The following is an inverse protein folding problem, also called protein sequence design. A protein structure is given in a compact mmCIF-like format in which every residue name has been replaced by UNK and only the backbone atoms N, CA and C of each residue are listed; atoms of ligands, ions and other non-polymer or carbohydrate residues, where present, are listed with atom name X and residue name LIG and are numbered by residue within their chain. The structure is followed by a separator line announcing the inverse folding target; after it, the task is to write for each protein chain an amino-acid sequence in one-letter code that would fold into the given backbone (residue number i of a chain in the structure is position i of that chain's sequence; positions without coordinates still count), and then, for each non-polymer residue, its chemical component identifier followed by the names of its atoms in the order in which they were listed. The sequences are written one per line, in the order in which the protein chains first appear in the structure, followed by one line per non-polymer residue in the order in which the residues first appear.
data_IF_381171540357
#
_entry.id   IF_381171540357
#
_cell.length_a   1.000
_cell.length_b   1.000
_cell.length_c   1.000
_cell.angle_alpha   90.00
_cell.angle_beta   90.00
_cell.angle_gamma   90.00
#
_symmetry.space_group_name_H-M   'P 1'
#
loop_
_entity.id
_entity.type
_entity.pdbx_description
1 polymer ?
#
# COMPACT_ATOMS: atom_id res chain seq x y z
N UNK A 1 -2.95 19.20 13.60
CA UNK A 1 -2.28 19.00 12.05
C UNK A 1 -1.45 18.42 11.53
N UNK A 2 -2.04 17.54 10.45
CA UNK A 2 -1.37 16.37 10.16
C UNK A 2 0.41 16.21 9.91
N UNK A 3 0.81 15.28 10.34
CA UNK A 3 2.13 15.11 10.30
C UNK A 3 2.52 13.64 9.52
N UNK A 4 4.22 13.73 8.49
CA UNK A 4 4.49 12.53 7.93
C UNK A 4 4.74 12.48 8.52
N UNK A 5 5.02 10.75 9.39
CA UNK A 5 5.93 10.15 10.26
C UNK A 5 6.20 8.90 9.23
N UNK A 6 7.88 8.60 9.31
CA UNK A 6 8.28 7.38 8.47
C UNK A 6 9.13 6.62 9.01
N UNK A 7 9.21 5.33 9.27
CA UNK A 7 9.76 4.32 9.82
C UNK A 7 10.92 3.53 8.89
N UNK A 8 12.36 3.48 9.18
CA UNK A 8 12.85 2.44 8.01
C UNK A 8 12.91 0.94 9.13
N UNK A 9 11.75 0.50 8.40
CA UNK A 9 11.76 -0.93 9.18
C UNK A 9 12.73 -1.84 8.48
N UNK A 10 13.06 -3.65 9.22
CA UNK A 10 13.37 -4.23 8.41
C UNK A 10 12.67 -4.94 7.32
N UNK A 11 13.34 -4.61 6.32
CA UNK A 11 12.71 -5.16 4.75
C UNK A 11 11.85 -4.26 4.29
N UNK A 12 11.35 -3.03 4.64
CA UNK A 12 10.39 -2.26 4.38
C UNK A 12 10.57 -0.95 4.94
N UNK A 13 10.37 0.55 4.28
CA UNK A 13 9.53 1.60 4.68
C UNK A 13 8.39 1.31 5.12
N UNK A 14 8.04 2.53 6.14
CA UNK A 14 6.65 2.54 6.17
C UNK A 14 6.28 3.84 6.22
N UNK A 15 5.54 4.38 5.99
CA UNK A 15 5.13 6.29 6.40
C UNK A 15 3.30 6.86 6.22
N UNK A 16 3.10 7.31 7.35
CA UNK A 16 2.34 7.36 7.86
C UNK A 16 1.68 8.86 7.92
N UNK A 17 0.39 9.35 7.27
CA UNK A 17 0.19 11.02 7.84
C UNK A 17 -1.07 10.63 8.60
N UNK A 18 -0.31 11.07 9.99
CA UNK A 18 -1.08 11.23 11.18
C UNK A 18 -1.26 12.30 11.54
N UNK A 19 -3.05 12.34 12.19
CA UNK A 19 -3.23 13.76 13.00
C UNK A 19 -3.72 13.34 14.24
N UNK A 20 -3.61 13.65 15.47
CA UNK A 20 -3.88 13.08 16.78
C UNK A 20 -4.28 11.60 16.99
N UNK A 21 -3.31 11.05 16.18
CA UNK A 21 -3.45 9.53 16.14
C UNK A 21 -3.98 8.70 15.29
N UNK A 22 -4.90 9.43 14.54
CA UNK A 22 -5.48 8.72 13.28
C UNK A 22 -4.82 9.33 12.00
N UNK A 23 -4.51 7.49 11.50
CA UNK A 23 -3.71 8.09 10.22
C UNK A 23 -5.24 8.11 9.06
N UNK A 24 -4.07 9.09 8.40
CA UNK A 24 -4.82 9.81 7.27
C UNK A 24 -4.77 9.82 5.84
N UNK A 25 -3.44 8.81 5.99
CA UNK A 25 -2.84 8.31 4.56
C UNK A 25 -1.80 7.23 4.85
N UNK A 26 -1.44 6.39 4.17
CA UNK A 26 0.13 5.52 4.76
C UNK A 26 0.68 5.16 3.47
N UNK A 27 1.69 4.92 3.63
CA UNK A 27 2.31 4.13 2.25
C UNK A 27 3.41 3.01 2.57
N UNK A 28 3.42 2.12 2.20
CA UNK A 28 4.37 0.79 2.58
C UNK A 28 5.48 0.88 0.99
N UNK A 29 6.36 0.32 1.51
CA UNK A 29 8.00 0.38 0.34
C UNK A 29 8.61 -1.02 0.43
N UNK A 30 8.29 -1.60 0.06
CA UNK A 30 9.86 -2.86 0.20
C UNK A 30 10.72 -1.98 -0.39
N UNK A 31 12.00 -2.46 0.10
CA UNK A 31 13.42 -1.65 -0.17
C UNK A 31 13.85 -2.93 -1.60
N UNK A 32 14.80 -1.98 -2.20
CA UNK A 32 14.86 -2.56 -3.72
C UNK A 32 14.18 -2.58 -5.18
N UNK A 33 12.85 -2.51 -4.65
CA UNK A 33 11.68 -2.28 -5.94
C UNK A 33 12.19 -1.07 -6.64
N UNK A 34 11.23 -0.33 -7.54
CA UNK A 34 11.29 0.32 -8.57
C UNK A 34 10.10 1.44 -7.87
N UNK A 35 10.40 2.26 -7.10
CA UNK A 35 9.51 3.36 -7.05
C UNK A 35 9.27 4.60 -7.39
N UNK A 36 7.71 5.06 -8.07
CA UNK A 36 7.84 6.62 -8.87
C UNK A 36 8.44 7.98 -8.22
N UNK A 37 8.91 8.31 -9.16
CA UNK A 37 10.02 9.34 -8.85
C UNK A 37 11.19 9.21 -8.95
N UNK A 38 11.65 7.85 -9.05
CA UNK A 38 13.13 7.23 -8.81
C UNK A 38 13.70 7.76 -10.85
N UNK A 39 14.57 8.24 -10.70
CA UNK A 39 15.39 8.80 -11.68
C UNK A 39 16.99 7.61 -11.66
N UNK A 40 16.81 7.38 -13.14
CA UNK A 40 18.35 6.45 -12.73
C UNK A 40 17.99 5.83 -14.15
N UNK A 41 20.00 5.31 -14.58
CA UNK A 41 20.11 5.23 -15.65
C UNK A 41 19.67 3.56 -16.12
N UNK A 42 19.45 2.96 -17.21
CA UNK A 42 18.22 1.91 -17.35
C UNK A 42 18.89 1.39 -18.61
N UNK A 43 19.60 -0.25 -19.08
CA UNK A 43 19.80 -0.72 -20.42
C UNK A 43 18.46 -1.25 -20.65
N UNK A 44 18.07 -0.61 -22.44
CA UNK A 44 16.72 -1.21 -23.13
C UNK A 44 17.43 -2.62 -23.63
N UNK A 45 16.63 -3.10 -22.94
CA UNK A 45 16.76 -4.90 -23.32
C UNK A 45 15.62 -5.44 -24.47
N UNK A 46 14.84 -4.90 -24.47
CA UNK A 46 13.68 -5.29 -25.46
C UNK A 46 13.34 -4.19 -26.40
N UNK A 47 12.59 -4.01 -27.27
CA UNK A 47 12.22 -3.23 -28.36
C UNK A 47 11.90 -3.37 -29.32
N UNK A 48 10.68 -3.53 -29.81
CA UNK A 48 10.09 -3.80 -31.68
C UNK A 48 10.71 -2.97 -32.30
N UNK A 49 10.85 -2.81 -33.78
CA UNK A 49 11.61 -2.29 -34.46
C UNK A 49 10.47 -0.62 -34.27
N UNK A 50 10.92 0.45 -34.27
CA UNK A 50 10.15 1.41 -34.41
C UNK A 50 9.00 1.86 -33.19
N UNK A 51 9.41 0.83 -32.43
CA UNK A 51 8.12 1.03 -31.36
C UNK A 51 8.63 2.36 -30.84
N UNK A 52 7.80 2.87 -29.91
CA UNK A 52 8.01 3.90 -28.62
C UNK A 52 7.85 3.22 -27.11
N UNK A 53 7.86 1.91 -27.56
CA UNK A 53 7.67 1.25 -26.38
C UNK A 53 8.26 -0.01 -26.33
N UNK A 54 9.06 -0.51 -24.80
CA UNK A 54 10.01 -1.65 -24.80
C UNK A 54 10.20 -1.74 -23.75
N UNK A 55 11.00 -2.72 -22.87
CA UNK A 55 11.19 -3.00 -21.73
C UNK A 55 12.89 -2.59 -21.18
N UNK A 56 13.27 -1.68 -19.98
CA UNK A 56 14.23 -1.65 -19.39
C UNK A 56 14.58 -2.45 -18.09
N UNK A 57 15.94 -2.54 -17.69
CA UNK A 57 16.38 -3.16 -16.71
C UNK A 57 17.43 -2.10 -16.33
N UNK A 58 17.17 -1.88 -15.32
CA UNK A 58 17.89 -1.09 -14.10
C UNK A 58 19.02 -1.57 -13.57
N UNK A 59 19.64 -0.72 -13.01
CA UNK A 59 21.46 -1.54 -12.47
C UNK A 59 20.66 -2.57 -10.90
N UNK A 60 20.05 -2.28 -10.48
CA UNK A 60 19.19 -3.15 -9.79
C UNK A 60 18.64 -4.41 -10.20
N UNK A 61 18.84 -4.71 -10.92
CA UNK A 61 18.04 -5.76 -12.45
C UNK A 61 16.71 -6.05 -12.09
N UNK A 62 15.69 -5.16 -11.39
CA UNK A 62 14.36 -4.74 -11.89
C UNK A 62 14.23 -4.19 -13.69
N UNK A 63 13.09 -4.55 -14.00
CA UNK A 63 12.95 -4.51 -15.38
C UNK A 63 11.24 -3.78 -14.94
N UNK A 64 11.34 -2.58 -16.29
CA UNK A 64 10.11 -1.62 -15.96
C UNK A 64 9.91 -1.62 -17.45
N UNK A 65 8.27 -1.19 -17.70
CA UNK A 65 8.12 -0.37 -19.44
C UNK A 65 8.14 0.37 -19.45
N UNK A 66 8.62 0.80 -20.40
CA UNK A 66 8.75 2.04 -20.78
C UNK A 66 8.04 2.79 -22.18
N UNK A 67 7.67 3.86 -22.10
CA UNK A 67 7.19 4.83 -23.17
C UNK A 67 7.69 5.92 -23.22
N UNK A 68 7.35 6.16 -24.87
CA UNK A 68 8.11 7.57 -25.06
C UNK A 68 9.26 7.34 -25.64
N UNK A 69 10.11 6.18 -25.93
CA UNK A 69 11.12 6.12 -26.66
C UNK A 69 11.50 6.89 -27.77
N UNK A 70 12.64 7.39 -27.99
CA UNK A 70 13.00 8.16 -28.87
C UNK A 70 13.27 6.79 -29.93
N UNK A 71 12.89 7.68 -31.69
CA UNK A 71 12.85 6.56 -32.70
C UNK A 71 14.76 6.02 -33.17
N UNK A 72 15.48 6.99 -32.46
CA UNK A 72 17.11 6.13 -32.36
C UNK A 72 17.46 5.32 -31.47
N UNK A 73 16.64 4.93 -30.17
CA UNK A 73 16.88 4.24 -29.36
C UNK A 73 17.04 2.70 -29.72
N UNK A 74 18.44 2.08 -29.41
CA UNK A 74 18.57 1.04 -29.63
C UNK A 74 18.74 -0.24 -28.33
N UNK A 75 18.01 -1.28 -29.02
CA UNK A 75 18.16 -2.63 -27.45
C UNK A 75 19.98 -2.38 -27.11
N UNK A 76 19.68 -2.57 -25.96
CA UNK A 76 21.42 -2.63 -25.38
C UNK A 76 22.12 -0.76 -25.12
N UNK A 77 20.93 0.02 -25.58
CA UNK A 77 21.88 1.63 -25.03
C UNK A 77 21.40 1.96 -24.15
N UNK A 78 21.97 2.66 -23.13
CA UNK A 78 21.37 3.17 -21.66
C UNK A 78 20.55 4.48 -22.00
N UNK A 79 19.49 4.59 -21.33
CA UNK A 79 18.73 5.18 -21.35
C UNK A 79 18.33 6.04 -19.91
N UNK A 80 18.47 7.19 -19.58
CA UNK A 80 18.05 7.67 -18.26
C UNK A 80 16.40 7.48 -18.27
N UNK A 81 16.07 7.13 -17.42
CA UNK A 81 14.40 7.23 -16.90
C UNK A 81 14.15 7.50 -15.74
N UNK A 82 12.78 7.67 -16.05
CA UNK A 82 12.17 8.36 -14.51
C UNK A 82 11.23 6.97 -14.35
N UNK A 83 10.89 6.38 -13.47
CA UNK A 83 9.72 5.18 -13.17
C UNK A 83 8.88 6.16 -12.82
N UNK A 84 7.60 6.36 -13.49
CA UNK A 84 6.25 7.11 -12.88
C UNK A 84 5.27 5.90 -12.84
N UNK A 85 5.57 4.32 -12.23
CA UNK A 85 4.19 3.33 -11.95
C UNK A 85 4.96 2.38 -11.17
N UNK A 86 5.13 2.36 -10.04
CA UNK A 86 5.46 0.68 -9.67
C UNK A 86 4.79 -0.31 -9.97
N UNK A 87 6.11 -1.83 -9.81
CA UNK A 87 5.07 -2.74 -10.47
C UNK A 87 4.02 -2.98 -9.39
N UNK A 88 3.30 -3.64 -9.78
CA UNK A 88 1.75 -4.28 -9.08
C UNK A 88 1.81 -5.71 -9.71
N UNK A 89 1.88 -6.24 -8.40
CA UNK A 89 1.16 -7.38 -8.28
C UNK A 89 0.35 -7.87 -8.44
N UNK A 90 -0.04 -9.13 -9.26
CA UNK A 90 -1.19 -10.06 -9.73
C UNK A 90 -1.30 -10.91 -8.73
N UNK A 91 -2.45 -11.50 -9.56
CA UNK A 91 -2.53 -13.37 -8.79
C UNK A 91 -1.46 -14.01 -9.44
N UNK A 92 -1.23 -13.95 -10.70
CA UNK A 92 -0.62 -15.14 -11.23
C UNK A 92 0.75 -14.27 -12.01
N UNK A 93 0.60 -13.28 -12.30
CA UNK A 93 1.66 -12.22 -12.52
C UNK A 93 2.33 -11.02 -11.93
N UNK A 94 3.52 -10.66 -12.50
CA UNK A 94 3.33 -9.13 -11.71
C UNK A 94 3.69 -8.25 -13.04
N UNK A 95 3.32 -7.28 -12.96
CA UNK A 95 2.69 -5.61 -13.81
C UNK A 95 4.11 -5.15 -13.86
N UNK A 96 5.36 -5.30 -14.79
CA UNK A 96 6.54 -4.71 -14.21
C UNK A 96 6.06 -2.86 -14.04
N UNK A 97 6.65 -2.44 -13.13
CA UNK A 97 6.76 -1.03 -13.31
C UNK A 97 6.54 0.01 -14.67
N UNK A 98 6.27 1.05 -14.71
CA UNK A 98 6.55 1.94 -16.04
C UNK A 98 7.55 2.88 -15.44
N UNK A 99 8.13 3.26 -16.94
CA UNK A 99 9.04 4.92 -16.77
C UNK A 99 8.82 5.34 -17.89
N UNK A 100 9.29 6.58 -17.89
CA UNK A 100 9.51 7.75 -19.00
C UNK A 100 10.91 7.75 -19.53
N UNK A 101 11.80 8.18 -20.58
CA UNK A 101 12.85 8.41 -21.07
C UNK A 101 12.99 10.07 -20.30
N UNK A 102 14.01 10.68 -19.60
CA UNK A 102 14.06 11.62 -18.80
C UNK A 102 14.88 12.60 -18.93
N UNK A 103 15.71 13.55 -18.67
CA UNK A 103 16.89 14.25 -18.49
C UNK A 103 17.35 15.01 -17.31
N UNK A 104 16.30 14.66 -16.40
CA UNK A 104 16.09 14.93 -15.10
C UNK A 104 17.69 14.28 -14.16
N UNK A 105 18.57 14.85 -13.48
CA UNK A 105 19.63 13.81 -12.55
C UNK A 105 19.17 12.90 -11.91
N UNK A 106 20.07 11.28 -11.91
CA UNK A 106 19.77 10.00 -11.29
C UNK A 106 19.57 10.89 -10.02
N UNK A 107 18.40 10.54 -9.52
CA UNK A 107 18.45 9.95 -7.89
C UNK A 107 19.01 8.54 -7.05
N UNK A 108 19.68 9.16 -6.06
CA UNK A 108 19.67 7.76 -5.06
C UNK A 108 18.71 7.02 -4.89
N UNK A 109 18.93 5.38 -4.40
CA UNK A 109 18.11 5.06 -4.10
C UNK A 109 16.73 5.71 -3.06
N UNK A 110 15.37 6.15 -3.85
CA UNK A 110 14.85 6.91 -2.93
C UNK A 110 14.11 6.45 -1.56
N UNK A 111 14.01 6.58 -0.51
CA UNK A 111 13.49 6.61 0.57
C UNK A 111 12.04 6.72 0.55
N UNK A 112 11.03 6.12 1.45
CA UNK A 112 9.68 6.79 1.62
C UNK A 112 10.17 8.15 2.22
N UNK A 113 11.11 8.23 3.11
CA UNK A 113 11.53 9.81 3.34
C UNK A 113 11.74 10.46 2.04
N UNK A 114 12.94 10.00 0.97
CA UNK A 114 13.16 11.09 0.50
C UNK A 114 11.77 11.11 -0.97
N UNK A 115 11.31 10.29 -1.02
CA UNK A 115 9.81 10.23 -1.90
C UNK A 115 8.94 11.45 -1.26
N UNK A 116 8.75 11.01 -0.10
CA UNK A 116 7.69 12.44 0.60
C UNK A 116 8.46 13.32 0.03
N UNK A 117 9.71 13.95 0.44
CA UNK A 117 10.28 15.45 0.57
C UNK A 117 10.35 15.63 -0.69
N UNK A 118 10.93 14.69 -1.76
CA UNK A 118 10.35 15.36 -3.20
C UNK A 118 8.85 15.87 -3.26
N UNK A 119 8.20 15.21 -3.48
CA UNK A 119 6.79 15.55 -3.32
C UNK A 119 6.32 17.12 -2.72
N UNK A 120 7.27 17.73 -1.50
CA UNK A 120 7.43 18.69 -1.38
C UNK A 120 6.33 18.47 0.36
N UNK A 121 6.41 17.41 0.57
CA UNK A 121 6.18 17.05 2.21
C UNK A 121 7.33 17.44 3.24
N UNK A 122 6.76 17.62 4.55
CA UNK A 122 7.93 17.64 5.46
C UNK A 122 7.83 16.28 6.23
N UNK A 123 8.25 15.36 5.89
CA UNK A 123 8.28 13.90 6.71
C UNK A 123 9.37 14.00 7.69
N UNK A 124 8.67 13.15 9.03
CA UNK A 124 9.99 13.70 10.09
C UNK A 124 9.94 11.42 10.22
N UNK A 125 11.52 11.32 10.19
CA UNK A 125 11.81 10.11 10.92
C UNK A 125 11.91 9.46 11.91
N UNK A 126 10.73 8.78 12.22
CA UNK A 126 10.75 8.27 13.81
C UNK A 126 11.56 6.70 14.05
N UNK A 127 11.69 6.45 14.81
CA UNK A 127 12.14 5.25 15.48
C UNK A 127 11.14 4.32 15.62
N UNK A 128 10.04 4.43 16.14
CA UNK A 128 8.69 3.93 16.11
C UNK A 128 7.42 5.09 16.02
N UNK A 129 6.32 4.71 15.24
CA UNK A 129 5.08 5.50 15.23
C UNK A 129 4.57 5.75 16.59
N UNK A 130 4.06 6.88 17.19
CA UNK A 130 3.80 7.17 18.21
C UNK A 130 1.92 6.12 18.52
N UNK A 131 1.28 6.61 19.40
CA UNK A 131 0.24 5.43 19.67
C UNK A 131 -0.72 5.94 18.71
N UNK A 132 -0.92 5.31 17.77
CA UNK A 132 -1.87 5.63 16.41
C UNK A 132 -2.54 4.04 16.04
N UNK A 133 -3.57 4.64 14.86
CA UNK A 133 -4.27 3.39 14.75
C UNK A 133 -3.58 2.20 13.30
N UNK A 134 -1.84 2.16 12.97
CA UNK A 134 -1.04 1.95 12.31
C UNK A 134 -1.73 -0.28 12.68
N UNK A 135 -1.67 -0.41 13.89
CA UNK A 135 -1.82 -1.98 14.13
C UNK A 135 -3.49 -2.54 13.52
N UNK A 136 -4.54 -1.60 13.99
CA UNK A 136 -5.54 -1.74 13.54
C UNK A 136 -5.53 -1.53 12.13
N UNK A 137 -5.16 -0.45 11.11
CA UNK A 137 -5.40 -0.40 9.60
C UNK A 137 -4.44 -1.29 9.19
N UNK A 138 -3.51 -2.31 9.24
CA UNK A 138 -2.94 -3.20 9.30
C UNK A 138 -3.89 -4.15 8.90
N UNK A 139 -4.66 -4.51 10.21
CA UNK A 139 -5.57 -5.82 10.63
C UNK A 139 -6.99 -5.44 9.47
N UNK A 140 -7.11 -4.24 9.26
CA UNK A 140 -8.53 -4.18 8.46
C UNK A 140 -7.85 -4.35 7.08
N UNK A 141 -6.89 -3.95 6.59
CA UNK A 141 -6.01 -3.60 5.17
C UNK A 141 -5.76 -5.63 5.39
N UNK A 142 -5.50 -6.01 6.12
CA UNK A 142 -5.19 -7.79 5.77
C UNK A 142 -6.43 -8.50 5.64
N UNK A 143 -7.69 -7.87 6.41
CA UNK A 143 -9.20 -8.65 6.35
C UNK A 143 -9.57 -8.19 4.80
N UNK A 144 -9.31 -6.77 4.71
CA UNK A 144 -10.10 -6.53 3.64
C UNK A 144 -11.27 -5.47 4.18
N UNK A 145 -11.68 -5.53 5.16
CA UNK A 145 -12.49 -5.29 6.41
C UNK A 145 -12.73 -4.01 7.00
N UNK A 146 -13.84 -3.02 6.82
CA UNK A 146 -13.53 -1.83 7.82
C UNK A 146 -14.55 -1.52 8.43
N UNK A 147 -14.85 -2.00 10.02
CA UNK A 147 -16.69 -1.44 10.32
C UNK A 147 -16.53 -0.03 10.28
N UNK A 148 -18.03 0.16 10.26
CA UNK A 148 -18.40 1.78 10.87
C UNK A 148 -19.72 1.22 11.53
N UNK A 149 -20.23 2.95 12.08
CA UNK A 149 -21.67 2.78 12.64
C UNK A 149 -22.80 2.27 11.70
N UNK A 150 -23.26 1.32 11.66
CA UNK A 150 -24.15 0.50 11.33
C UNK A 150 -23.57 -0.54 10.65
N UNK A 151 -22.48 -0.69 9.72
CA UNK A 151 -22.15 -1.68 8.82
C UNK A 151 -21.16 -1.85 8.75
N UNK A 152 -20.31 -2.42 7.45
CA UNK A 152 -19.14 -3.08 7.14
C UNK A 152 -18.73 -2.59 6.00
N UNK A 153 -17.74 -1.80 5.61
CA UNK A 153 -16.85 -1.78 4.25
C UNK A 153 -15.82 -3.26 3.96
N UNK A 154 -16.22 -4.10 2.77
CA UNK A 154 -15.72 -4.96 2.15
C UNK A 154 -15.17 -4.43 1.22
N UNK A 155 -13.33 -4.86 1.08
CA UNK A 155 -12.67 -4.36 0.48
C UNK A 155 -12.32 -5.93 -0.78
N UNK A 156 -12.57 -5.87 -1.85
CA UNK A 156 -12.19 -6.64 -3.21
C UNK A 156 -11.31 -6.96 -4.32
N UNK A 157 -9.66 -7.04 -4.06
CA UNK A 157 -9.49 -6.40 -5.37
C UNK A 157 -9.29 -7.87 -6.13
N UNK A 158 -9.24 -6.96 -7.70
CA UNK A 158 -9.90 -7.70 -8.62
C UNK A 158 -9.06 -7.07 -9.97
N UNK A 159 -8.69 -7.71 -11.07
CA UNK A 159 -7.66 -7.28 -11.72
C UNK A 159 -7.84 -6.50 -12.89
N UNK A 160 -9.37 -5.86 -12.52
CA UNK A 160 -9.48 -4.92 -12.98
C UNK A 160 -9.35 -3.38 -12.76
N UNK A 161 -10.22 -3.55 -11.01
CA UNK A 161 -10.34 -2.59 -10.34
C UNK A 161 -10.54 -2.73 -8.44
N UNK A 162 -9.95 -1.87 -7.40
CA UNK A 162 -10.60 -2.25 -6.24
C UNK A 162 -12.28 -1.83 -6.29
N UNK A 163 -12.93 -3.02 -5.79
CA UNK A 163 -14.46 -3.12 -5.28
C UNK A 163 -14.26 -2.80 -3.99
N UNK A 164 -15.59 -1.97 -3.61
CA UNK A 164 -15.92 -1.48 -2.29
C UNK A 164 -17.36 -1.59 -1.74
N UNK A 165 -17.52 -3.07 -1.35
CA UNK A 165 -19.03 -3.27 -0.88
C UNK A 165 -19.49 -2.72 0.34
N UNK A 166 -20.82 -2.54 0.99
CA UNK A 166 -21.36 -1.69 1.68
C UNK A 166 -22.72 -2.90 2.45
N UNK A 167 -21.96 -3.60 3.55
CA UNK A 167 -22.94 -4.29 4.26
C UNK A 167 -24.05 -3.89 5.13
N UNK A 168 -24.88 -3.99 5.58
CA UNK A 168 -25.40 -3.11 6.69
C UNK A 168 -25.28 -4.25 8.42
N UNK A 169 -25.19 -3.45 9.05
CA UNK A 169 -25.37 -4.81 10.32
C UNK A 169 -26.55 -5.20 10.24
N UNK A 170 -26.28 -6.52 10.84
CA UNK A 170 -27.13 -8.12 10.56
C UNK A 170 -28.24 -7.51 12.39
N UNK A 171 -29.36 -6.68 12.08
CA UNK A 171 -30.26 -6.53 13.11
C UNK A 171 -31.61 -5.67 12.43
N UNK A 172 -32.28 -5.98 11.43
CA UNK A 172 -33.09 -5.52 10.70
C UNK A 172 -32.62 -4.62 8.77
N UNK A 173 -33.23 -4.81 8.43
CA UNK A 173 -33.03 -3.79 7.07
C UNK A 173 -32.14 -2.44 7.36
N UNK A 174 -31.43 -1.94 7.98
CA UNK A 174 -31.03 -0.26 7.61
C UNK A 174 -31.63 0.07 6.57
N UNK A 175 -31.97 1.28 6.90
CA UNK A 175 -32.72 2.29 5.65
C UNK A 175 -31.78 2.44 4.88
N UNK A 176 -31.86 1.73 3.75
CA UNK A 176 -30.28 1.67 2.89
C UNK A 176 -29.85 3.06 2.39
N UNK A 177 -30.88 4.42 2.70
CA UNK A 177 -30.47 5.29 2.22
C UNK A 177 -29.17 6.12 3.37
N UNK A 178 -30.07 5.02 4.48
CA UNK A 178 -28.87 5.97 5.85
C UNK A 178 -27.81 4.89 5.89
N UNK A 179 -28.03 4.05 5.63
CA UNK A 179 -26.34 2.52 5.47
C UNK A 179 -25.60 3.39 4.11
N UNK A 180 -26.11 3.72 3.29
CA UNK A 180 -25.21 4.35 1.87
C UNK A 180 -24.71 5.73 2.41
N UNK A 181 -25.49 6.46 2.80
CA UNK A 181 -25.33 8.30 3.89
C UNK A 181 -23.91 8.06 4.76
N UNK A 182 -23.99 6.69 5.74
CA UNK A 182 -23.12 6.41 6.75
C UNK A 182 -21.84 5.76 6.51
N UNK A 183 -22.19 5.13 5.00
CA UNK A 183 -20.38 4.50 4.20
C UNK A 183 -19.82 5.57 3.77
N UNK A 184 -20.24 6.49 3.26
CA UNK A 184 -19.62 7.89 2.70
C UNK A 184 -18.50 8.30 3.13
N UNK A 185 -18.33 8.74 4.39
CA UNK A 185 -17.42 8.86 4.95
C UNK A 185 -15.97 7.84 5.63
N UNK A 186 -16.41 6.49 5.89
CA UNK A 186 -15.51 5.64 6.06
C UNK A 186 -14.96 5.42 4.69
N UNK A 187 -15.24 4.99 3.56
CA UNK A 187 -14.95 4.71 2.25
C UNK A 187 -14.20 6.54 1.94
N UNK A 188 -14.46 7.22 2.19
CA UNK A 188 -13.54 8.51 1.81
C UNK A 188 -12.41 8.31 2.28
N UNK A 189 -12.21 8.25 4.02
CA UNK A 189 -11.41 8.16 4.93
C UNK A 189 -10.36 6.46 4.60
N UNK A 190 -10.99 5.73 3.93
CA UNK A 190 -10.32 4.09 3.51
C UNK A 190 -9.47 4.58 2.38
N UNK A 191 -10.34 5.72 1.59
CA UNK A 191 -9.21 5.72 0.25
C UNK A 191 -7.88 6.26 0.64
N UNK A 192 -7.84 7.43 1.44
CA UNK A 192 -6.39 8.07 2.02
C UNK A 192 -5.75 6.80 2.67
N UNK A 193 -6.54 6.00 4.18
CA UNK A 193 -5.70 5.03 4.97
C UNK A 193 -5.32 4.25 4.08
N UNK A 194 -5.29 3.11 3.14
CA UNK A 194 -5.24 2.07 2.83
C UNK A 194 -4.29 2.65 1.32
N UNK A 195 -4.25 4.10 0.49
CA UNK A 195 -3.54 4.54 -0.62
C UNK A 195 -4.33 3.83 -1.47
N UNK A 196 -5.61 4.16 -1.53
CA UNK A 196 -6.28 3.86 -2.82
C UNK A 196 -6.44 4.32 -4.02
N UNK A 197 -6.03 4.18 -5.20
CA UNK A 197 -5.88 4.54 -6.35
C UNK A 197 -6.49 3.59 -7.53
N UNK A 198 -6.21 3.96 -8.85
CA UNK A 198 -6.62 3.45 -10.10
C UNK A 198 -8.23 3.69 -10.30
N UNK A 199 -8.82 2.17 -10.96
CA UNK A 199 -9.93 2.13 -11.13
C UNK A 199 -10.28 1.68 -10.03
N UNK A 200 -12.29 2.32 -8.75
CA UNK A 200 -12.19 1.69 -7.95
C UNK A 200 -13.99 1.52 -8.19
N UNK A 201 -14.44 1.03 -7.33
CA UNK A 201 -15.71 0.77 -7.63
C UNK A 201 -16.47 0.72 -6.35
N UNK A 202 -17.45 1.28 -6.18
CA UNK A 202 -18.16 1.23 -4.96
C UNK A 202 -19.61 0.77 -5.33
N UNK A 203 -19.85 -0.26 -4.78
CA UNK A 203 -21.38 -0.89 -4.54
C UNK A 203 -22.04 -0.47 -3.61
N UNK A 204 -23.12 0.54 -3.77
CA UNK A 204 -23.55 1.05 -2.32
C UNK A 204 -25.26 0.10 -2.75
N UNK A 205 -26.02 0.15 -1.14
CA UNK A 205 -27.35 -0.56 -1.00
C UNK A 205 -28.22 -0.03 -2.58
N UNK A 206 -28.79 -0.50 -2.88
CA UNK A 206 -29.86 0.21 -4.15
C UNK A 206 -30.94 0.86 -3.68
N UNK A 207 -30.54 2.37 -4.15
CA UNK A 207 -31.54 3.49 -3.74
C UNK A 207 -32.55 3.64 -5.02
N UNK A 208 -33.83 3.47 -4.63
CA UNK A 208 -35.04 3.55 -5.57
C UNK A 208 -35.27 5.07 -5.96
N UNK A 209 -35.32 5.84 -5.09
CA UNK A 209 -35.39 7.32 -4.84
C UNK A 209 -34.21 8.39 -5.66
N UNK A 210 -34.28 9.12 -6.71
CA UNK A 210 -33.69 9.81 -7.71
C UNK A 210 -33.09 10.56 -6.43
N UNK A 211 -33.59 11.57 -5.65
CA UNK A 211 -33.44 11.81 -4.91
C UNK A 211 -32.47 11.90 -3.87
N UNK A 212 -32.18 10.79 -3.13
CA UNK A 212 -31.46 10.02 -2.55
C UNK A 212 -30.18 9.54 -3.05
N UNK A 213 -30.27 8.86 -4.49
CA UNK A 213 -28.84 9.08 -5.38
C UNK A 213 -28.24 10.12 -5.27
N UNK A 214 -29.07 11.38 -5.34
CA UNK A 214 -28.36 12.83 -5.58
C UNK A 214 -27.84 12.89 -4.37
N UNK A 215 -28.04 12.59 -3.31
CA UNK A 215 -28.30 12.96 -1.92
C UNK A 215 -26.38 12.35 -1.36
N UNK A 216 -26.66 11.07 -1.70
CA UNK A 216 -24.58 9.98 -1.61
C UNK A 216 -23.88 10.72 -2.50
N UNK A 217 -24.69 11.01 -3.94
CA UNK A 217 -23.32 11.72 -5.07
C UNK A 217 -22.84 12.89 -4.24
N UNK A 218 -23.57 13.98 -3.69
CA UNK A 218 -23.15 15.16 -3.41
C UNK A 218 -22.25 14.98 -1.95
N UNK A 219 -22.45 13.90 -0.92
CA UNK A 219 -22.00 13.55 0.29
C UNK A 219 -20.48 12.98 -0.26
N UNK A 220 -20.60 12.31 -1.34
CA UNK A 220 -19.35 11.78 -1.93
C UNK A 220 -18.42 12.58 -2.94
N UNK A 221 -18.97 14.09 -3.48
CA UNK A 221 -18.10 14.92 -3.94
C UNK A 221 -17.98 15.76 -2.70
N UNK A 222 -18.56 16.42 -1.51
CA UNK A 222 -17.89 17.15 -0.59
C UNK A 222 -17.01 16.02 0.29
N UNK A 223 -16.76 14.30 0.15
CA UNK A 223 -15.97 14.29 1.11
C UNK A 223 -14.55 13.50 0.40
N UNK A 224 -14.69 13.93 -0.97
CA UNK A 224 -13.24 13.47 -1.58
C UNK A 224 -12.81 14.50 -2.69
N UNK A 225 -13.56 16.45 -2.29
CA UNK A 225 -13.14 17.11 -2.91
C UNK A 225 -11.29 17.57 -2.95
N UNK A 226 -10.94 17.33 -2.08
CA UNK A 226 -9.57 17.34 -1.75
C UNK A 226 -8.51 16.29 -2.32
N UNK A 227 -9.50 15.63 -2.78
CA UNK A 227 -8.38 14.24 -3.26
C UNK A 227 -8.99 14.16 -5.02
N UNK A 228 -7.75 14.27 -5.67
CA UNK A 228 -8.20 14.31 -7.15
C UNK A 228 -8.12 13.51 -7.50
N UNK A 229 -9.46 13.08 -8.31
CA UNK A 229 -10.04 11.74 -9.19
C UNK A 229 -11.24 12.28 -9.91
N UNK A 230 -11.80 11.56 -10.61
CA UNK A 230 -13.13 11.43 -11.86
C UNK A 230 -13.67 10.27 -10.80
N UNK A 231 -15.09 11.14 -11.22
CA UNK A 231 -16.19 10.13 -10.90
C UNK A 231 -17.45 9.74 -11.68
N UNK A 232 -18.20 8.90 -11.95
CA UNK A 232 -19.14 9.08 -11.93
C UNK A 232 -20.39 8.91 -11.61
N UNK A 233 -21.75 9.62 -11.74
CA UNK A 233 -22.51 9.74 -10.77
C UNK A 233 -23.46 8.21 -10.45
N UNK A 234 -24.09 7.72 -9.20
CA UNK A 234 -24.27 7.18 -9.01
C UNK A 234 -25.76 6.32 -9.92
N UNK A 235 -25.12 5.47 -10.44
CA UNK A 235 -26.23 4.22 -11.59
C UNK A 235 -27.13 4.26 -10.53
N UNK A 236 -28.27 3.60 -11.83
CA UNK A 236 -29.46 2.78 -11.30
C UNK A 236 -29.38 2.08 -10.41
N UNK A 237 -28.19 1.18 -10.44
CA UNK A 237 -28.40 -0.35 -9.58
C UNK A 237 -27.27 0.08 -7.79
N UNK A 238 -27.13 1.43 -7.89
CA UNK A 238 -26.42 1.78 -6.94
C UNK A 238 -24.69 1.98 -7.04
N UNK A 239 -24.57 1.57 -8.55
CA UNK A 239 -23.00 1.63 -8.32
C UNK A 239 -22.78 3.05 -8.57
N UNK A 240 -20.80 3.38 -8.21
CA UNK A 240 -20.12 4.75 -8.22
C UNK A 240 -18.86 4.48 -8.99
N UNK A 241 -18.10 4.77 -10.14
CA UNK A 241 -17.27 4.20 -10.54
C UNK A 241 -15.81 5.61 -10.12
N UNK A 242 -15.41 5.52 -9.45
CA UNK A 242 -14.01 6.11 -9.33
C UNK A 242 -12.83 5.95 -10.13
N UNK A 243 -12.18 6.97 -10.79
CA UNK A 243 -10.79 6.94 -11.06
C UNK A 243 -9.61 8.22 -10.86
N UNK A 244 -8.75 7.38 -10.42
CA UNK A 244 -7.49 8.26 -9.51
C UNK A 244 -6.65 7.97 -10.47
N UNK A 245 -5.37 8.52 -10.42
CA UNK A 245 -3.80 8.37 -10.60
C UNK A 245 -3.07 7.07 -10.03
N UNK A 246 -3.12 6.40 -10.91
CA UNK A 246 -2.18 4.92 -10.44
C UNK A 246 -0.75 4.83 -10.31
N UNK A 247 0.05 5.46 -8.95
CA UNK A 247 1.36 5.08 -9.19
C UNK A 247 1.65 4.11 -8.33
N UNK A 248 1.42 3.35 -7.49
CA UNK A 248 1.64 2.26 -6.51
C UNK A 248 0.63 1.34 -6.12
N UNK A 249 1.44 0.16 -5.93
CA UNK A 249 -0.33 -0.41 -4.92
C UNK A 249 -0.67 0.00 -3.71
N UNK A 250 -1.64 -0.03 -3.22
CA UNK A 250 -2.69 -0.29 -2.07
C UNK A 250 -2.14 -0.58 -1.06
N UNK A 251 -2.26 -0.31 0.22
CA UNK A 251 -1.73 -1.25 1.51
C UNK A 251 -2.76 -2.39 1.23
N UNK A 252 -3.74 -2.64 0.77
CA UNK A 252 -4.82 -3.59 0.57
C UNK A 252 -3.82 -4.78 -0.44
N UNK A 253 -3.56 -3.87 -1.29
CA UNK A 253 -2.52 -5.28 -2.42
C UNK A 253 -1.67 -5.07 -2.31
N UNK A 254 -0.82 -4.69 -1.46
CA UNK A 254 0.44 -4.79 -0.76
C UNK A 254 0.62 -5.84 0.61
N UNK A 255 -0.60 -5.92 1.13
CA UNK A 255 -1.26 -7.24 2.25
C UNK A 255 -1.31 -8.39 1.35
N UNK A 256 -2.64 -8.55 0.17
CA UNK A 256 -3.16 -9.38 0.12
C UNK A 256 -1.78 -10.23 -1.12
N UNK A 257 -1.11 -9.56 -1.78
CA UNK A 257 -0.17 -10.95 -2.40
C UNK A 257 0.63 -10.98 -1.93
N UNK A 258 1.07 -10.76 -0.52
CA UNK A 258 2.29 -10.80 -0.07
C UNK A 258 2.26 -11.26 1.66
N UNK A 259 1.32 -11.65 1.62
CA UNK A 259 1.21 -11.80 3.00
C UNK A 259 1.56 -11.83 4.02
N UNK A 260 2.25 -13.46 4.18
CA UNK A 260 3.31 -14.03 4.63
C UNK A 260 4.34 -12.83 4.90
N UNK A 261 4.85 -12.05 4.06
CA UNK A 261 6.17 -11.58 4.41
C UNK A 261 5.65 -10.23 4.41
N UNK A 262 4.50 -9.74 4.54
CA UNK A 262 4.24 -8.59 5.41
C UNK A 262 4.09 -8.77 6.56
N UNK A 263 3.07 -9.98 6.74
CA UNK A 263 3.62 -10.38 8.51
C UNK A 263 5.43 -10.91 9.10
N UNK A 264 5.86 -10.93 8.11
CA UNK A 264 7.04 -11.03 8.85
C UNK A 264 7.74 -9.64 8.85
N UNK A 265 7.86 -8.87 8.04
CA UNK A 265 8.29 -7.37 8.64
C UNK A 265 7.30 -6.76 9.44
N UNK A 266 6.18 -6.85 9.54
CA UNK A 266 5.21 -6.48 10.94
C UNK A 266 5.94 -6.67 12.29
N UNK A 267 6.35 -8.35 11.92
CA UNK A 267 6.52 -9.47 13.57
C UNK A 267 8.47 -8.58 13.61
N UNK A 268 9.01 -8.15 12.22
CA UNK A 268 10.29 -7.93 12.98
C UNK A 268 10.20 -6.43 13.72
N UNK A 269 9.30 -5.76 12.92
CA UNK A 269 8.83 -4.46 13.57
C UNK A 269 8.56 -4.33 15.19
N UNK A 270 7.45 -5.46 15.19
CA UNK A 270 7.25 -6.25 16.84
C UNK A 270 8.23 -6.26 17.53
N UNK A 271 9.22 -7.03 17.54
CA UNK A 271 10.78 -7.47 17.63
C UNK A 271 11.49 -6.40 18.08
N UNK A 272 11.66 -5.02 17.86
CA UNK A 272 12.03 -4.36 17.81
C UNK A 272 11.64 -3.17 18.38
N UNK A 273 10.60 -3.74 19.60
CA UNK A 273 9.62 -2.73 20.49
C UNK A 273 10.01 -3.96 21.90
N UNK A 274 9.90 -5.12 21.76
CA UNK A 274 10.37 -6.14 23.03
C UNK A 274 11.70 -5.43 23.59
N UNK A 275 11.21 -4.85 25.30
CA UNK A 275 12.42 -3.85 25.75
C UNK A 275 12.81 -4.95 26.86
N UNK A 276 11.99 -6.08 27.19
CA UNK A 276 12.22 -7.02 28.35
C UNK A 276 13.72 -7.18 27.91
N UNK A 277 14.96 -8.25 28.83
CA UNK A 277 16.20 -8.50 28.58
C UNK A 277 15.93 -9.85 28.33
N UNK A 278 17.13 -10.55 27.90
CA UNK A 278 17.10 -12.08 26.94
C UNK A 278 17.28 -12.21 25.44
N UNK A 279 17.23 -13.59 24.94
CA UNK A 279 16.90 -13.54 23.98
C UNK A 279 15.86 -13.34 23.12
N UNK A 280 15.73 -12.29 21.64
CA UNK A 280 14.60 -12.46 21.36
C UNK A 280 13.99 -13.24 20.65
N UNK A 281 12.66 -14.07 20.72
CA UNK A 281 12.02 -15.18 20.19
C UNK A 281 11.01 -14.28 19.45
N UNK A 282 11.09 -14.61 18.41
CA UNK A 282 10.11 -14.58 16.97
C UNK A 282 9.12 -15.58 17.21
N UNK A 283 7.74 -15.79 17.96
CA UNK A 283 7.05 -16.80 17.66
C UNK A 283 5.83 -16.73 16.29
N UNK A 284 6.09 -17.48 15.07
CA UNK A 284 4.95 -17.14 14.04
C UNK A 284 4.77 -18.58 13.33
N UNK A 285 3.75 -18.09 12.41
CA UNK A 285 3.30 -19.29 11.66
C UNK A 285 4.35 -19.71 10.74
N UNK A 286 4.84 -21.16 10.34
CA UNK A 286 5.88 -21.64 9.49
C UNK A 286 5.87 -20.51 8.14
N UNK A 287 4.65 -20.28 7.67
CA UNK A 287 4.78 -19.63 6.17
C UNK A 287 5.71 -18.42 6.59
N UNK A 288 5.44 -17.51 7.92
CA UNK A 288 5.81 -16.15 8.18
C UNK A 288 7.55 -16.64 8.47
N UNK A 289 8.25 -17.33 8.86
CA UNK A 289 9.26 -18.16 9.43
C UNK A 289 10.17 -17.74 8.28
N UNK A 290 9.33 -18.96 6.88
CA UNK A 290 9.94 -19.23 5.40
C UNK A 290 9.97 -17.64 4.61
N UNK A 291 9.28 -16.65 5.33
CA UNK A 291 9.92 -15.06 4.52
C UNK A 291 10.87 -14.49 5.22
N UNK A 292 11.53 -15.15 6.33
CA UNK A 292 12.75 -14.42 6.90
C UNK A 292 13.90 -14.42 6.07
N UNK A 293 14.60 -13.25 5.76
CA UNK A 293 16.36 -13.45 5.24
C UNK A 293 17.05 -13.43 6.16
N UNK A 294 18.19 -14.26 6.00
CA UNK A 294 19.28 -13.98 6.92
C UNK A 294 19.79 -12.82 7.25
N UNK A 295 20.08 -11.64 6.02
CA UNK A 295 20.56 -10.54 5.99
C UNK A 295 19.18 -9.61 7.28
N UNK A 296 17.75 -10.16 7.18
CA UNK A 296 16.92 -9.23 8.10
C UNK A 296 16.84 -9.53 9.32
N UNK A 297 17.35 -10.95 9.76
CA UNK A 297 17.44 -10.98 11.33
C UNK A 297 18.80 -10.69 12.22
N UNK A 298 19.69 -10.86 10.99
CA UNK A 298 21.40 -10.84 11.50
C UNK A 298 21.06 -8.84 11.83
N UNK A 299 20.08 -7.34 11.01
CA UNK A 299 19.66 -6.39 11.42
C UNK A 299 18.82 -6.28 12.54
N UNK A 300 18.05 -6.97 12.58
CA UNK A 300 17.09 -7.30 13.82
C UNK A 300 18.27 -7.50 15.22
N UNK A 301 19.21 -8.77 14.98
CA UNK A 301 20.24 -8.44 16.11
C UNK A 301 20.98 -8.05 16.39
N UNK A 302 21.74 -7.24 15.30
CA UNK A 302 22.64 -5.90 15.03
C UNK A 302 21.60 -4.18 16.24
N UNK A 303 20.43 -4.13 15.93
CA UNK A 303 19.86 -3.54 16.14
C UNK A 303 19.12 -3.44 17.55
N UNK A 304 19.15 -4.73 18.34
CA UNK A 304 18.46 -5.12 19.48
C UNK A 304 19.74 -5.25 20.26
N UNK A 305 20.98 -5.88 19.79
CA UNK A 305 21.88 -6.23 20.74
C UNK A 305 21.31 -7.29 21.26
N UNK A 306 20.94 -8.62 20.53
CA UNK A 306 20.32 -10.03 21.31
C UNK A 306 20.53 -10.61 20.11
N UNK A 307 20.45 -12.09 21.24
CA UNK A 307 20.58 -13.79 20.41
C UNK A 307 18.87 -13.58 19.37
N UNK A 308 18.85 -13.79 18.06
CA UNK A 308 17.49 -13.69 17.75
C UNK A 308 17.05 -14.91 17.56
N UNK A 309 15.63 -15.82 18.14
CA UNK A 309 15.41 -16.95 17.74
C UNK A 309 14.12 -16.99 17.36
N UNK A 310 13.78 -18.04 16.49
CA UNK A 310 12.60 -18.13 15.70
C UNK A 310 11.78 -19.52 16.19
N UNK A 311 10.76 -19.14 16.61
CA UNK A 311 9.67 -20.71 17.12
C UNK A 311 8.96 -20.36 16.22
N UNK A 312 8.43 -21.62 15.63
CA UNK A 312 7.09 -21.61 14.35
C UNK A 312 6.28 -22.59 15.20
N UNK A 313 4.73 -21.88 15.39
CA UNK A 313 3.91 -22.70 15.53
C UNK A 313 2.93 -22.49 14.22
N UNK A 314 2.19 -23.31 13.83
CA UNK A 314 1.26 -23.57 12.90
C UNK A 314 0.22 -23.03 13.11
N UNK A 315 -0.31 -23.04 14.65
CA UNK A 315 -1.59 -22.85 14.89
C UNK A 315 -1.65 -21.30 15.14
N UNK A 316 -0.97 -20.50 14.84
CA UNK A 316 -1.18 -19.07 14.55
C UNK A 316 -1.47 -18.35 13.52
N UNK A 317 -2.53 -17.68 13.27
CA UNK A 317 -2.59 -17.02 11.99
C UNK A 317 -1.47 -15.86 11.62
N UNK A 318 -1.38 -15.78 10.48
CA UNK A 318 -0.01 -14.74 9.54
C UNK A 318 0.34 -14.03 10.42
N UNK A 319 -0.66 -12.86 10.80
CA UNK A 319 -0.75 -11.78 11.37
C UNK A 319 -1.14 -11.97 12.56
N UNK A 320 -1.33 -13.20 13.76
CA UNK A 320 -0.71 -13.44 15.14
C UNK A 320 0.83 -13.01 15.61
N UNK A 321 1.81 -12.90 14.76
CA UNK A 321 3.04 -13.27 15.01
C UNK A 321 3.43 -12.23 15.91
N UNK A 322 4.02 -12.78 17.16
CA UNK A 322 4.24 -11.75 17.97
C UNK A 322 6.33 -11.82 18.60
N UNK A 323 6.45 -11.39 18.91
CA UNK A 323 7.73 -11.33 19.69
C UNK A 323 8.05 -11.20 21.44
N UNK A 324 8.59 -11.95 21.79
CA UNK A 324 8.99 -11.63 23.40
C UNK A 324 10.45 -11.74 23.53
N UNK A 325 10.93 -11.72 24.91
CA UNK A 325 11.93 -12.07 25.62
C UNK A 325 12.19 -13.42 26.15
N UNK A 326 13.21 -14.39 26.05
CA UNK A 326 13.05 -15.38 26.77
C UNK A 326 14.69 -15.47 27.22
N UNK A 327 14.78 -16.27 28.33
CA UNK A 327 16.19 -16.37 28.73
C UNK A 327 17.41 -16.70 27.97
N UNK A 328 18.48 -16.57 27.95
CA UNK A 328 19.50 -16.90 27.32
C UNK A 328 19.86 -18.11 27.64
#
# INVERSE_FOLDING_TARGET
MAEWLVEHGIGEDRAVLCDHGRILESRVYRRGMLGPGHVSDARLVSRAKGSKRGTVQFASGEEALVSGLAVSASEGSTIRCKVVRSQVPERDRRKLAHAVPTNEAPTAADTLFDQLTAQGCKPKLVRRFPDCDWNELWLEASNGAVPFDGGELIFADTPAMMLIDIDGGGNGAADARLLALSAVNPIAESIGRFNLSGSIGIDFPTLQAKADRKAVDQAIEAALDHWPHERTAMNGFGFIQIVARFERPSLIQHIHYARAASAACLLLRKAEYVTEPGALQLNCHPAVAGKFQDAWLAELSRRTGREVRTAMDPSLALEAGFAQAVPL
#
